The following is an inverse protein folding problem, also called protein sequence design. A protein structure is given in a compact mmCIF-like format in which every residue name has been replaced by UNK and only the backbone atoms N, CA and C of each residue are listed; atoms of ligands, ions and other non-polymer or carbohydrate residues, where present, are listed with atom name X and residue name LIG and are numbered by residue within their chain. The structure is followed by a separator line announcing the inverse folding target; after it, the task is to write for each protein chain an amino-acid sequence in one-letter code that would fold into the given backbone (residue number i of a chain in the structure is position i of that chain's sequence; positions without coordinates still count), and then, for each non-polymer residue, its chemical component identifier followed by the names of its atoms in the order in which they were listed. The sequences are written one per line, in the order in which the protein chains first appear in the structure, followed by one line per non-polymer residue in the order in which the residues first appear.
data_IF_990188992872
#
_entry.id   IF_990188992872
#
_cell.length_a   1.000
_cell.length_b   1.000
_cell.length_c   1.000
_cell.angle_alpha   90.00
_cell.angle_beta   90.00
_cell.angle_gamma   90.00
#
_symmetry.space_group_name_H-M   'P 1'
#
loop_
_entity.id
_entity.type
_entity.pdbx_description
1 polymer ?
#
# COMPACT_ATOMS: atom_id res chain seq x y z
N UNK A 1 -33.19 57.49 21.97
CA UNK A 1 -32.25 56.49 21.48
C UNK A 1 -31.83 56.95 20.45
N UNK A 2 -30.47 56.95 20.88
CA UNK A 2 -29.35 57.35 19.91
C UNK A 2 -29.21 56.63 18.39
N UNK A 3 -29.77 57.45 17.25
CA UNK A 3 -29.97 56.73 16.36
C UNK A 3 -28.51 56.40 15.32
N UNK A 4 -28.08 55.30 14.68
CA UNK A 4 -26.76 54.65 14.26
C UNK A 4 -26.67 55.43 13.13
N UNK A 5 -25.73 55.90 12.60
CA UNK A 5 -25.38 56.82 11.28
C UNK A 5 -25.47 55.41 10.40
N UNK A 6 -26.17 56.61 8.96
CA UNK A 6 -25.86 55.14 8.08
C UNK A 6 -25.00 54.68 7.32
N UNK A 7 -23.36 55.68 7.52
CA UNK A 7 -22.03 54.95 7.02
C UNK A 7 -22.19 53.37 8.10
N UNK A 8 -22.33 53.78 8.97
CA UNK A 8 -22.02 52.54 10.26
C UNK A 8 -22.68 51.31 9.74
N UNK A 9 -23.77 51.68 9.79
CA UNK A 9 -25.09 50.59 9.10
C UNK A 9 -24.72 50.16 7.30
N UNK A 10 -23.80 50.42 7.02
CA UNK A 10 -22.94 50.61 4.78
C UNK A 10 -22.34 49.31 5.66
N UNK A 11 -21.28 49.68 6.52
CA UNK A 11 -20.13 48.82 7.05
C UNK A 11 -20.92 47.83 7.63
N UNK A 12 -21.54 47.80 8.46
CA UNK A 12 -21.93 46.39 9.52
C UNK A 12 -22.91 45.73 7.95
N UNK A 13 -23.57 45.96 7.62
CA UNK A 13 -23.99 45.31 5.89
C UNK A 13 -23.13 44.23 5.32
N UNK A 14 -21.37 44.96 5.30
CA UNK A 14 -20.40 44.75 4.18
C UNK A 14 -20.08 43.49 4.98
N UNK A 15 -19.78 43.89 6.07
CA UNK A 15 -18.97 43.37 7.13
C UNK A 15 -19.81 41.40 7.00
N UNK A 16 -20.98 41.57 7.60
CA UNK A 16 -21.78 41.06 7.45
C UNK A 16 -22.12 39.70 6.08
N UNK A 17 -22.16 40.52 5.10
CA UNK A 17 -21.88 39.78 3.26
C UNK A 17 -19.99 38.98 3.18
N UNK A 18 -19.31 39.69 3.60
CA UNK A 18 -18.05 39.17 3.94
C UNK A 18 -18.03 37.72 4.27
N UNK A 19 -18.51 37.92 5.74
CA UNK A 19 -19.05 36.78 6.79
C UNK A 19 -19.42 35.29 6.13
N UNK A 20 -20.25 36.14 5.26
CA UNK A 20 -21.45 34.90 4.84
C UNK A 20 -20.71 34.47 3.10
N UNK A 21 -20.00 35.57 2.64
CA UNK A 21 -19.20 34.49 1.57
C UNK A 21 -17.82 33.90 2.22
N UNK A 22 -17.00 33.89 3.09
CA UNK A 22 -16.45 33.17 3.84
C UNK A 22 -16.97 31.59 4.43
N UNK A 23 -17.82 31.80 4.63
CA UNK A 23 -18.29 30.84 5.09
C UNK A 23 -19.25 29.33 4.38
N UNK A 24 -19.64 30.54 3.06
CA UNK A 24 -19.53 29.48 1.87
C UNK A 24 -18.72 29.08 0.63
N UNK A 25 -17.21 29.55 0.85
CA UNK A 25 -16.19 29.30 0.93
C UNK A 25 -15.60 27.97 1.33
N UNK A 26 -15.57 28.13 2.68
CA UNK A 26 -15.26 27.22 3.61
C UNK A 26 -15.95 25.79 3.70
N UNK A 27 -17.17 25.98 3.30
CA UNK A 27 -18.77 25.07 3.27
C UNK A 27 -18.06 24.04 1.77
N UNK A 28 -18.21 25.23 0.64
CA UNK A 28 -17.64 24.70 -0.22
C UNK A 28 -16.09 23.85 -0.81
N UNK A 29 -15.11 24.12 0.20
CA UNK A 29 -13.87 23.63 -0.04
C UNK A 29 -14.22 22.49 0.72
N UNK A 30 -14.79 22.80 2.39
CA UNK A 30 -15.02 21.03 2.87
C UNK A 30 -15.58 19.91 1.60
N UNK A 31 -16.75 20.69 1.45
CA UNK A 31 -18.00 19.64 0.59
C UNK A 31 -16.42 18.97 -0.29
N UNK A 32 -15.57 20.02 -1.63
CA UNK A 32 -14.63 19.20 -2.21
C UNK A 32 -13.84 18.21 -1.84
N UNK A 33 -13.51 18.69 -0.23
CA UNK A 33 -12.66 17.40 0.44
C UNK A 33 -13.16 16.45 0.93
N UNK A 34 -14.37 16.19 0.82
CA UNK A 34 -15.32 15.28 1.47
C UNK A 34 -15.96 14.48 0.12
N UNK A 35 -16.14 15.13 -1.08
CA UNK A 35 -16.50 14.32 -2.01
C UNK A 35 -15.12 12.77 -2.35
N UNK A 36 -15.68 11.79 -2.13
CA UNK A 36 -14.69 11.03 -2.61
C UNK A 36 -14.49 10.90 -4.65
N UNK A 37 -13.29 11.57 -4.93
CA UNK A 37 -12.78 11.56 -6.11
C UNK A 37 -13.50 10.13 -6.77
N UNK A 38 -14.15 10.25 -7.86
CA UNK A 38 -14.45 9.30 -8.49
C UNK A 38 -13.30 9.48 -9.66
N UNK A 39 -12.03 8.77 -9.18
CA UNK A 39 -10.56 8.66 -9.64
C UNK A 39 -10.15 7.55 -9.23
N UNK A 40 -10.10 6.41 -9.71
CA UNK A 40 -8.89 5.32 -10.56
C UNK A 40 -9.96 3.77 -9.25
N UNK A 41 -10.73 3.01 -10.30
CA UNK A 41 -11.58 1.75 -10.17
C UNK A 41 -10.15 1.03 -9.74
N UNK A 42 -9.03 1.36 -9.91
CA UNK A 42 -7.75 0.50 -9.85
C UNK A 42 -7.53 0.15 -8.25
N UNK A 43 -7.24 1.13 -7.68
CA UNK A 43 -6.96 1.62 -6.06
C UNK A 43 -7.89 1.16 -5.04
N UNK A 44 -9.51 1.01 -5.56
CA UNK A 44 -10.69 0.53 -4.84
C UNK A 44 -10.48 -0.54 -5.04
N UNK A 45 -10.42 -1.22 -6.39
CA UNK A 45 -10.02 -2.66 -6.19
C UNK A 45 -9.39 -3.45 -5.16
N UNK A 46 -8.06 -3.18 -5.32
CA UNK A 46 -6.78 -3.48 -4.42
C UNK A 46 -7.43 -3.14 -3.21
N UNK A 47 -7.47 -2.03 -2.35
CA UNK A 47 -7.69 -2.15 -1.01
C UNK A 47 -9.24 -3.10 -0.91
N UNK A 48 -9.81 -3.49 -1.88
CA UNK A 48 -11.25 -4.07 -1.30
C UNK A 48 -10.65 -5.73 -1.23
N UNK A 49 -9.67 -6.58 -2.00
CA UNK A 49 -8.82 -7.46 -2.09
C UNK A 49 -7.60 -7.70 -0.39
N UNK A 50 -7.40 -6.50 -0.43
CA UNK A 50 -7.01 -6.70 1.11
C UNK A 50 -7.50 -6.90 1.49
N UNK A 51 -8.58 -6.83 2.04
CA UNK A 51 -9.43 -6.17 3.06
C UNK A 51 -10.31 -7.80 3.10
N UNK A 52 -10.68 -8.17 2.04
CA UNK A 52 -11.14 -9.55 1.84
C UNK A 52 -9.85 -10.63 2.04
N UNK A 53 -8.75 -10.50 2.10
CA UNK A 53 -7.74 -11.28 2.76
C UNK A 53 -7.35 -11.47 4.29
N UNK A 54 -7.50 -10.58 4.97
CA UNK A 54 -7.59 -9.99 5.91
C UNK A 54 -8.69 -10.32 7.08
N UNK A 55 -10.01 -10.27 6.38
CA UNK A 55 -11.11 -10.29 7.22
C UNK A 55 -11.30 -11.57 7.21
N UNK A 56 -10.74 -12.70 6.81
CA UNK A 56 -10.75 -14.12 7.21
C UNK A 56 -10.25 -14.69 7.76
N UNK A 57 -9.26 -14.49 8.77
CA UNK A 57 -8.21 -15.07 9.34
C UNK A 57 -8.44 -14.68 10.88
N UNK A 58 -8.30 -15.52 12.02
CA UNK A 58 -8.66 -15.93 12.98
C UNK A 58 -7.34 -15.32 13.50
N UNK A 59 -6.84 -13.86 14.42
CA UNK A 59 -5.50 -13.99 15.30
C UNK A 59 -5.68 -14.11 16.73
N UNK A 60 -4.42 -14.79 17.25
CA UNK A 60 -4.38 -15.21 18.76
C UNK A 60 -2.91 -14.64 19.06
N UNK A 61 -2.92 -13.76 20.34
CA UNK A 61 -1.95 -13.46 20.80
C UNK A 61 -1.01 -15.05 21.47
N UNK A 62 0.39 -14.80 21.34
CA UNK A 62 0.98 -15.98 21.66
C UNK A 62 2.05 -15.34 23.26
N UNK A 63 2.27 -15.85 23.96
CA UNK A 63 3.06 -15.57 25.24
C UNK A 63 4.25 -15.16 25.02
N UNK A 64 4.82 -16.14 24.06
CA UNK A 64 6.21 -16.05 23.38
C UNK A 64 7.08 -15.79 22.20
N UNK A 65 7.47 -14.89 22.30
CA UNK A 65 8.11 -14.38 20.74
C UNK A 65 8.17 -15.13 19.65
N UNK A 66 7.31 -15.04 18.62
CA UNK A 66 7.56 -15.64 17.68
C UNK A 66 8.70 -15.29 16.71
N UNK A 67 9.07 -16.20 16.11
CA UNK A 67 10.07 -16.05 14.47
C UNK A 67 8.84 -15.72 13.55
N UNK A 68 9.05 -14.60 12.73
CA UNK A 68 8.64 -14.12 11.80
C UNK A 68 9.43 -14.83 10.75
N UNK A 69 8.76 -16.05 9.32
CA UNK A 69 9.89 -15.86 8.18
C UNK A 69 9.60 -14.83 7.50
N UNK A 70 10.71 -14.44 6.78
CA UNK A 70 10.33 -13.25 5.85
C UNK A 70 11.67 -14.10 4.61
N UNK A 71 10.83 -13.94 3.65
CA UNK A 71 11.73 -14.63 2.20
C UNK A 71 11.97 -13.13 1.71
N UNK A 72 13.25 -12.44 1.79
CA UNK A 72 13.11 -11.65 0.89
C UNK A 72 13.72 -11.56 -1.02
N UNK A 73 13.22 -10.68 -1.88
CA UNK A 73 13.85 -10.70 -3.22
C UNK A 73 14.22 -9.01 -3.38
N UNK A 74 14.53 -9.26 -4.80
CA UNK A 74 15.33 -8.24 -5.10
C UNK A 74 14.20 -8.05 -6.76
N UNK A 75 15.04 -8.67 -7.87
CA UNK A 75 14.34 -9.18 -8.93
C UNK A 75 14.01 -10.23 -9.81
N UNK A 76 13.30 -10.43 -10.40
CA UNK A 76 12.55 -11.56 -11.38
C UNK A 76 12.50 -11.45 -12.56
N UNK A 77 13.47 -12.33 -13.00
CA UNK A 77 13.86 -12.27 -14.90
C UNK A 77 14.66 -13.34 -14.55
N UNK A 78 14.52 -13.22 -16.43
CA UNK A 78 15.92 -14.22 -16.97
C UNK A 78 17.69 -12.98 -16.99
N UNK A 79 17.97 -13.53 -15.92
CA UNK A 79 19.19 -13.01 -15.45
C UNK A 79 19.88 -12.88 -17.52
N UNK A 80 20.71 -11.89 -17.61
CA UNK A 80 21.47 -11.69 -18.77
C UNK A 80 22.89 -11.66 -18.16
N UNK A 81 23.84 -12.02 -19.63
CA UNK A 81 25.76 -12.33 -19.01
C UNK A 81 25.58 -10.91 -17.96
N UNK A 82 25.33 -9.59 -18.57
CA UNK A 82 25.98 -8.73 -17.57
C UNK A 82 25.91 -8.20 -16.81
N UNK A 83 24.60 -8.82 -15.92
CA UNK A 83 23.91 -8.93 -14.89
C UNK A 83 24.56 -9.55 -13.73
N UNK A 84 26.09 -10.44 -14.39
CA UNK A 84 26.38 -12.00 -13.48
C UNK A 84 26.62 -11.29 -12.36
N UNK A 85 27.46 -9.65 -12.27
CA UNK A 85 27.51 -9.70 -10.65
C UNK A 85 26.70 -9.45 -9.45
N UNK A 86 25.89 -8.92 -10.33
CA UNK A 86 24.41 -9.40 -9.24
C UNK A 86 23.16 -10.58 -9.51
N UNK A 87 23.93 -11.87 -9.84
CA UNK A 87 23.31 -12.57 -9.92
C UNK A 87 22.37 -13.61 -8.66
N UNK A 88 22.98 -12.88 -7.29
CA UNK A 88 22.70 -13.00 -6.15
C UNK A 88 21.32 -12.34 -5.89
N UNK A 89 20.92 -11.19 -6.59
CA UNK A 89 19.50 -10.24 -6.24
C UNK A 89 18.23 -11.07 -7.27
N UNK A 90 18.43 -11.72 -8.24
CA UNK A 90 18.32 -12.12 -9.21
C UNK A 90 17.93 -13.69 -9.51
N UNK A 91 16.30 -14.10 -9.78
CA UNK A 91 15.36 -15.15 -9.87
C UNK A 91 14.74 -15.13 -11.01
N UNK A 92 15.17 -16.64 -11.41
CA UNK A 92 14.41 -16.62 -12.64
C UNK A 92 12.48 -16.68 -12.34
N UNK A 93 11.71 -16.29 -13.46
CA UNK A 93 10.70 -16.53 -13.57
C UNK A 93 9.95 -18.01 -12.69
N UNK A 94 10.96 -18.70 -13.32
CA UNK A 94 10.11 -20.27 -13.21
C UNK A 94 10.22 -20.47 -12.22
N UNK A 95 11.54 -20.70 -11.77
CA UNK A 95 11.62 -20.65 -10.08
C UNK A 95 11.04 -20.04 -8.64
N UNK A 96 10.84 -18.62 -9.17
CA UNK A 96 10.03 -17.80 -8.43
C UNK A 96 8.29 -18.19 -8.32
N UNK A 97 7.89 -18.73 -9.55
CA UNK A 97 6.99 -19.57 -9.70
C UNK A 97 6.74 -20.79 -8.29
N UNK A 98 7.53 -21.89 -9.08
CA UNK A 98 7.91 -23.20 -7.95
C UNK A 98 8.17 -23.05 -6.71
N UNK A 99 8.41 -21.70 -6.08
CA UNK A 99 8.51 -21.35 -5.13
C UNK A 99 7.28 -21.30 -4.29
N UNK A 100 6.53 -19.83 -5.20
CA UNK A 100 4.89 -19.78 -4.84
C UNK A 100 4.00 -21.20 -4.63
N UNK A 101 4.29 -21.99 -5.34
CA UNK A 101 3.36 -23.38 -5.80
C UNK A 101 4.35 -24.58 -4.57
N UNK A 102 5.22 -24.22 -3.81
CA UNK A 102 5.96 -24.63 -3.29
C UNK A 102 4.58 -24.39 -1.61
N UNK A 103 5.19 -23.03 -1.51
CA UNK A 103 4.29 -22.37 -0.10
C UNK A 103 3.11 -22.62 0.04
N UNK A 104 2.22 -22.91 -1.33
CA UNK A 104 1.04 -22.52 -1.30
C UNK A 104 0.30 -24.21 -0.75
N UNK A 105 1.23 -25.48 -1.55
CA UNK A 105 0.96 -27.06 -0.93
C UNK A 105 1.52 -26.78 0.11
N UNK A 106 2.26 -26.05 0.97
CA UNK A 106 2.80 -26.32 2.15
C UNK A 106 1.86 -25.36 3.03
N UNK A 107 0.58 -25.16 2.23
CA UNK A 107 -0.71 -24.60 3.59
C UNK A 107 -0.07 -22.91 3.86
N UNK A 108 0.90 -22.63 3.76
CA UNK A 108 1.99 -20.61 4.11
C UNK A 108 0.69 -20.00 3.59
N UNK A 109 0.29 -18.62 4.35
CA UNK A 109 -0.57 -17.90 4.82
C UNK A 109 0.53 -16.91 4.44
N UNK A 110 0.69 -15.96 3.32
CA UNK A 110 1.02 -14.85 2.81
C UNK A 110 1.10 -13.54 3.39
N UNK A 111 1.55 -12.77 4.40
CA UNK A 111 1.36 -11.71 4.90
C UNK A 111 1.13 -10.59 4.55
N UNK A 112 0.52 -9.66 4.71
CA UNK A 112 1.10 -7.87 4.64
C UNK A 112 1.25 -7.32 5.16
N UNK A 113 1.84 -6.30 4.75
CA UNK A 113 2.69 -4.95 6.41
C UNK A 113 2.23 -5.19 7.33
N UNK A 114 0.58 -4.66 7.03
CA UNK A 114 0.22 -4.90 8.46
C UNK A 114 -0.13 -5.64 9.53
N UNK A 115 -0.13 -7.03 8.59
CA UNK A 115 -0.27 -7.92 9.42
C UNK A 115 1.12 -8.65 9.84
N UNK A 116 2.18 -8.30 9.27
CA UNK A 116 3.61 -8.56 9.52
C UNK A 116 3.81 -8.03 11.17
N UNK A 117 3.59 -6.97 11.15
CA UNK A 117 3.94 -5.40 12.49
C UNK A 117 3.06 -5.86 13.44
N UNK A 118 1.99 -6.69 12.90
CA UNK A 118 0.50 -7.25 14.42
C UNK A 118 1.33 -8.74 14.76
N UNK A 119 2.57 -9.25 13.85
CA UNK A 119 2.88 -10.32 14.70
C UNK A 119 4.29 -9.47 15.61
N UNK A 120 5.20 -8.67 14.77
CA UNK A 120 6.46 -7.93 15.35
C UNK A 120 5.77 -7.33 17.01
N UNK A 121 4.73 -6.17 16.53
CA UNK A 121 4.65 -5.52 18.00
C UNK A 121 3.85 -6.41 18.83
N UNK A 122 2.52 -6.71 18.63
CA UNK A 122 1.82 -7.37 19.73
C UNK A 122 2.21 -8.95 19.59
N UNK A 123 2.76 -9.43 19.14
CA UNK A 123 2.88 -11.17 19.34
C UNK A 123 1.92 -11.93 18.95
N UNK A 124 0.48 -11.02 18.44
CA UNK A 124 -0.32 -12.05 17.59
C UNK A 124 0.04 -12.58 15.96
N UNK A 125 -0.87 -13.66 16.04
CA UNK A 125 -0.23 -14.80 15.17
C UNK A 125 -1.84 -15.09 14.15
N UNK A 126 -1.52 -15.59 13.04
CA UNK A 126 -2.97 -16.14 12.74
C UNK A 126 -3.49 -17.56 13.18
N UNK A 127 -4.11 -17.48 13.63
CA UNK A 127 -4.72 -18.99 14.45
C UNK A 127 -4.77 -20.49 13.84
N UNK A 128 -3.96 -21.50 13.99
CA UNK A 128 -3.80 -22.31 13.20
C UNK A 128 -3.09 -22.41 12.07
N UNK A 129 -2.08 -21.84 11.41
CA UNK A 129 -1.85 -20.96 9.88
C UNK A 129 -0.06 -21.25 9.92
N UNK A 130 0.29 -21.75 8.80
CA UNK A 130 1.41 -21.10 8.90
C UNK A 130 1.64 -20.01 8.11
N UNK A 131 3.19 -19.29 8.52
CA UNK A 131 2.30 -17.69 7.81
C UNK A 131 4.26 -17.47 6.73
N UNK A 132 4.16 -16.77 6.29
CA UNK A 132 5.72 -15.94 5.55
C UNK A 132 5.38 -14.71 5.07
N UNK A 133 6.26 -13.45 5.25
CA UNK A 133 6.31 -12.40 4.75
C UNK A 133 7.12 -12.54 3.54
N UNK A 134 6.40 -12.21 2.74
CA UNK A 134 7.05 -11.90 1.35
C UNK A 134 7.62 -10.17 0.42
N UNK A 135 9.21 -10.24 0.65
CA UNK A 135 9.22 -9.12 0.32
C UNK A 135 9.94 -8.42 -0.87
N UNK A 136 9.91 -7.58 -1.22
CA UNK A 136 10.73 -7.63 -2.88
C UNK A 136 11.34 -5.70 -2.61
N UNK A 137 12.88 -5.93 -2.51
CA UNK A 137 13.66 -4.64 -1.82
C UNK A 137 13.93 -3.53 -3.73
N UNK A 138 14.18 -2.97 -3.22
CA UNK A 138 14.65 -1.42 -4.65
C UNK A 138 13.53 -1.03 -5.37
N UNK A 139 12.53 -1.60 -5.95
CA UNK A 139 11.24 -1.63 -6.32
C UNK A 139 11.23 -1.97 -7.71
N UNK A 140 11.82 -2.79 -8.33
CA UNK A 140 12.30 -2.98 -9.69
C UNK A 140 10.97 -3.11 -10.36
N UNK A 141 11.10 -2.61 -11.78
CA UNK A 141 9.78 -2.87 -12.85
C UNK A 141 9.30 -4.14 -12.92
N UNK A 142 10.06 -5.64 -12.43
CA UNK A 142 9.85 -6.65 -13.12
C UNK A 142 8.83 -7.23 -11.83
N UNK A 143 8.65 -6.63 -10.97
CA UNK A 143 7.66 -6.84 -10.26
C UNK A 143 6.37 -6.31 -10.18
N UNK A 144 6.56 -5.32 -11.02
CA UNK A 144 4.78 -5.24 -11.85
C UNK A 144 4.07 -6.34 -12.80
N UNK A 145 5.72 -6.29 -13.66
CA UNK A 145 5.29 -6.75 -15.03
C UNK A 145 5.64 -8.43 -14.76
N UNK A 146 6.16 -9.46 -13.64
CA UNK A 146 6.39 -10.73 -13.73
C UNK A 146 5.72 -11.16 -12.46
N UNK A 147 6.19 -10.87 -11.32
CA UNK A 147 5.54 -10.89 -9.52
C UNK A 147 4.34 -10.76 -9.17
N UNK A 148 3.62 -9.65 -9.80
CA UNK A 148 2.31 -9.43 -9.51
C UNK A 148 1.31 -10.15 -10.29
N UNK A 149 1.33 -10.24 -11.29
CA UNK A 149 0.44 -11.30 -12.20
C UNK A 149 1.13 -12.98 -11.53
N UNK A 150 1.93 -13.38 -10.96
CA UNK A 150 2.11 -14.88 -10.75
C UNK A 150 1.50 -14.52 -8.98
N UNK A 151 1.45 -13.86 -7.90
CA UNK A 151 1.03 -13.30 -6.59
C UNK A 151 -0.42 -13.90 -6.85
N UNK A 152 -0.89 -12.45 -7.96
CA UNK A 152 -2.21 -12.66 -8.32
C UNK A 152 -3.00 -14.49 -8.34
N UNK A 153 -2.04 -14.70 -9.31
CA UNK A 153 -2.77 -15.92 -9.63
C UNK A 153 -2.47 -17.27 -8.48
N UNK A 154 -1.74 -16.92 -7.76
CA UNK A 154 -1.58 -17.76 -6.50
C UNK A 154 -2.29 -17.30 -5.46
N UNK A 155 -3.02 -16.09 -5.15
CA UNK A 155 -3.73 -15.24 -4.39
C UNK A 155 -2.86 -15.34 -3.40
N UNK A 156 -1.45 -14.64 -3.43
CA UNK A 156 -0.59 -14.11 -2.20
C UNK A 156 -0.05 -12.78 -2.25
N UNK A 157 0.06 -12.35 -1.30
CA UNK A 157 0.49 -10.93 -0.60
C UNK A 157 2.07 -10.91 -0.97
N UNK A 158 2.28 -9.93 -1.19
CA UNK A 158 3.74 -9.32 -0.66
C UNK A 158 3.49 -8.05 -0.86
N UNK A 159 5.20 -7.50 -0.12
CA UNK A 159 5.46 -6.32 -0.07
C UNK A 159 6.54 -5.37 -0.83
N UNK A 160 6.20 -4.43 -1.38
CA UNK A 160 7.46 -4.16 -2.38
C UNK A 160 8.01 -2.95 -1.55
N UNK A 161 9.04 -2.54 -1.50
CA UNK A 161 9.51 -1.82 -1.00
C UNK A 161 10.47 -0.95 -1.69
N UNK A 162 9.86 0.51 -1.94
CA UNK A 162 10.33 1.01 -3.06
C UNK A 162 11.51 2.51 -2.79
N UNK A 163 12.23 2.18 -3.40
CA UNK A 163 13.02 3.44 -3.62
C UNK A 163 12.44 4.75 -4.24
N UNK A 164 12.00 5.81 -3.43
CA UNK A 164 11.54 6.91 -3.85
C UNK A 164 11.95 7.51 -4.71
N UNK A 165 13.63 7.89 -4.52
CA UNK A 165 14.55 8.60 -5.42
C UNK A 165 14.82 8.37 -6.61
N UNK A 166 14.53 6.76 -6.74
CA UNK A 166 14.70 6.11 -8.18
C UNK A 166 13.61 6.51 -8.72
N UNK A 167 12.56 6.48 -8.33
CA UNK A 167 10.95 6.39 -9.29
C UNK A 167 11.05 8.06 -9.80
N UNK A 168 11.74 8.68 -8.98
CA UNK A 168 11.49 10.15 -9.26
C UNK A 168 12.40 10.47 -9.86
N UNK A 169 13.49 9.56 -10.71
CA UNK A 169 14.31 10.36 -11.55
C UNK A 169 14.08 9.29 -12.36
N UNK A 170 13.18 8.61 -13.11
CA UNK A 170 13.24 8.05 -14.17
C UNK A 170 14.56 6.97 -14.37
N UNK A 171 15.00 6.03 -13.75
CA UNK A 171 15.64 5.42 -13.71
C UNK A 171 14.99 4.29 -14.54
N UNK A 172 15.96 3.37 -15.46
CA UNK A 172 15.72 2.22 -16.38
C UNK A 172 15.42 1.09 -15.43
N UNK A 173 14.45 0.39 -15.62
CA UNK A 173 14.12 -0.34 -14.69
C UNK A 173 13.57 -0.84 -13.25
N UNK A 174 13.42 0.60 -13.24
CA UNK A 174 12.48 0.76 -11.63
C UNK A 174 10.90 1.10 -12.43
N UNK A 175 10.07 0.79 -10.80
CA UNK A 175 8.76 1.78 -11.36
C UNK A 175 8.54 3.38 -11.22
N UNK A 176 7.24 3.59 -12.34
CA UNK A 176 7.45 4.78 -11.87
C UNK A 176 6.27 4.99 -11.34
N UNK A 177 5.81 6.37 -10.85
CA UNK A 177 4.27 7.02 -10.52
C UNK A 177 3.35 7.66 -11.51
#
# INVERSE_FOLDING_TARGET
KRRVPKKIKALLGINALLLVCIFICSFLLIKRITQPSDGNTSGTAMTRSLDEHSSSIEWTRVKKPVKLPILMYHSVHNMDESEAANANLIVDPETFESQLKALKKAGYYTLTPEEAYRILAKNEVPKGKKYVWLTFDDGVEDFYTIVYPLLKKYKMTATNNIITDFTQKEKENVLTF
#
